data_IF_257005420826
#
_entry.id   IF_257005420826
#
_cell.length_a   1.000
_cell.length_b   1.000
_cell.length_c   1.000
_cell.angle_alpha   90.00
_cell.angle_beta   90.00
_cell.angle_gamma   90.00
#
_symmetry.space_group_name_H-M   'P 1'
#
loop_
_entity.id
_entity.type
_entity.pdbx_description
1 polymer ?
#
# COMPACT_ATOMS: atom_id res chain seq x y z
N UNK A 1 29.15 2.12 -23.43
CA UNK A 1 28.77 1.71 -22.27
C UNK A 1 27.63 2.26 -21.88
N UNK A 2 26.12 1.30 -22.17
CA UNK A 2 24.87 1.84 -22.22
C UNK A 2 24.75 2.36 -20.66
N UNK A 3 24.27 3.67 -20.84
CA UNK A 3 23.89 4.28 -19.23
C UNK A 3 22.67 3.38 -19.13
N UNK A 4 22.76 2.77 -17.44
CA UNK A 4 21.81 1.77 -16.81
C UNK A 4 20.84 2.62 -16.76
N UNK A 5 19.52 3.04 -16.70
CA UNK A 5 18.76 3.95 -16.49
C UNK A 5 18.22 3.33 -14.84
N UNK A 6 18.39 4.60 -14.22
CA UNK A 6 17.78 4.68 -13.09
C UNK A 6 16.38 4.51 -12.50
N UNK A 7 15.64 4.76 -13.46
CA UNK A 7 14.13 4.53 -13.45
C UNK A 7 13.68 3.19 -14.09
N UNK A 8 13.66 2.11 -13.88
CA UNK A 8 13.20 0.51 -14.21
C UNK A 8 11.78 0.38 -14.32
N UNK A 9 11.12 -0.30 -15.10
CA UNK A 9 9.56 -1.06 -14.62
C UNK A 9 9.44 -1.04 -12.90
N UNK A 10 10.44 -2.14 -12.69
CA UNK A 10 10.22 -2.30 -11.17
C UNK A 10 9.92 -1.43 -10.24
N UNK A 11 11.13 -0.24 -10.58
CA UNK A 11 11.09 1.03 -9.74
C UNK A 11 10.21 1.56 -9.50
N UNK A 12 9.78 1.87 -10.88
CA UNK A 12 8.11 3.17 -11.42
C UNK A 12 7.15 2.36 -10.69
N UNK A 13 7.06 1.09 -10.67
CA UNK A 13 5.99 0.05 -9.85
C UNK A 13 6.28 0.27 -8.50
N UNK A 14 7.18 0.28 -7.67
CA UNK A 14 7.38 -0.05 -6.56
C UNK A 14 7.08 1.61 -5.64
N UNK A 15 7.45 2.71 -6.89
CA UNK A 15 7.27 4.06 -6.48
C UNK A 15 5.82 4.60 -6.29
N UNK A 16 4.96 4.04 -7.40
CA UNK A 16 3.65 4.02 -7.55
C UNK A 16 3.42 3.29 -6.43
N UNK A 17 2.96 2.19 -5.99
CA UNK A 17 2.30 1.82 -4.53
C UNK A 17 2.67 2.47 -3.48
N UNK A 18 3.90 2.74 -3.38
CA UNK A 18 4.63 3.60 -1.92
C UNK A 18 4.19 5.11 -2.09
N UNK A 19 3.67 5.72 -3.03
CA UNK A 19 2.88 7.37 -3.44
C UNK A 19 1.59 6.95 -3.08
N UNK A 20 1.01 5.64 -3.51
CA UNK A 20 -0.24 5.11 -2.76
C UNK A 20 -0.45 5.17 -1.39
N UNK A 21 0.17 4.36 -1.10
CA UNK A 21 0.62 4.30 0.62
C UNK A 21 0.73 6.01 1.38
N UNK A 22 1.34 6.58 0.63
CA UNK A 22 1.44 8.12 1.35
C UNK A 22 0.41 8.97 1.40
N UNK A 23 -0.08 8.67 0.02
CA UNK A 23 -1.56 9.75 -0.09
C UNK A 23 -3.09 9.00 0.13
N UNK A 24 -3.33 7.55 -0.52
CA UNK A 24 -3.90 6.99 -0.64
C UNK A 24 -5.24 7.16 1.00
N UNK A 25 -4.37 6.55 1.52
CA UNK A 25 -5.57 6.27 2.66
C UNK A 25 -6.14 7.98 3.46
N UNK A 26 -4.99 9.07 3.33
CA UNK A 26 -5.49 9.92 3.83
C UNK A 26 -5.87 11.01 2.71
N UNK A 27 -6.26 10.71 1.84
CA UNK A 27 -7.41 10.90 0.49
C UNK A 27 -8.64 10.84 0.70
N UNK A 28 -8.71 9.05 0.59
CA UNK A 28 -9.47 8.24 1.14
C UNK A 28 -10.70 8.79 2.38
N UNK A 29 -10.24 9.35 3.51
CA UNK A 29 -10.51 9.99 4.88
C UNK A 29 -10.85 10.62 4.93
N UNK A 30 -10.53 12.25 4.45
CA UNK A 30 -10.39 13.64 3.97
C UNK A 30 -10.98 13.92 2.99
N UNK A 31 -10.98 13.28 1.96
CA UNK A 31 -11.16 14.10 0.88
C UNK A 31 -12.19 13.64 -0.27
N UNK A 32 -12.20 12.30 0.13
CA UNK A 32 -13.84 11.63 -0.18
C UNK A 32 -14.81 11.16 0.38
N UNK A 33 -15.86 12.12 0.59
CA UNK A 33 -16.60 12.32 1.69
C UNK A 33 -17.50 10.76 1.48
N UNK A 34 -18.01 10.53 0.79
CA UNK A 34 -18.37 8.85 0.92
C UNK A 34 -17.84 8.03 1.54
N UNK A 35 -16.47 7.99 1.08
CA UNK A 35 -15.12 7.14 1.74
C UNK A 35 -15.40 7.14 2.96
N UNK A 36 -14.91 8.69 3.79
CA UNK A 36 -14.91 8.95 5.23
C UNK A 36 -15.56 8.82 6.10
N UNK A 37 -16.99 9.18 4.98
CA UNK A 37 -18.05 8.38 6.32
C UNK A 37 -18.09 6.68 6.53
N UNK A 38 -17.43 5.61 6.15
CA UNK A 38 -16.98 4.39 6.38
C UNK A 38 -16.21 4.23 6.52
N UNK A 39 -15.29 5.72 7.40
CA UNK A 39 -14.31 5.79 8.16
C UNK A 39 -14.39 6.52 8.86
N UNK A 40 -13.32 7.57 8.91
CA UNK A 40 -12.86 8.92 9.94
C UNK A 40 -14.11 9.08 10.44
N UNK A 41 -14.67 9.32 9.56
CA UNK A 41 -16.01 10.43 9.49
C UNK A 41 -17.03 9.84 10.13
N UNK A 42 -17.21 7.77 10.18
CA UNK A 42 -18.27 7.44 10.67
C UNK A 42 -18.95 7.87 12.11
N UNK A 43 -20.27 8.18 12.07
CA UNK A 43 -20.50 8.32 13.31
C UNK A 43 -21.12 7.78 14.12
N UNK A 44 -21.19 6.73 14.21
CA UNK A 44 -21.80 5.38 14.42
C UNK A 44 -19.90 4.65 15.16
N UNK A 45 -18.93 4.97 15.00
CA UNK A 45 -17.72 4.77 15.34
C UNK A 45 -17.70 5.24 16.84
N UNK A 46 -16.86 4.68 17.74
CA UNK A 46 -16.65 4.92 19.20
C UNK A 46 -15.16 5.99 18.35
N UNK A 47 -14.95 6.84 19.51
CA UNK A 47 -13.36 7.83 19.12
C UNK A 47 -12.59 6.80 19.18
N UNK A 48 -12.07 5.64 20.01
CA UNK A 48 -11.03 4.68 19.93
C UNK A 48 -10.76 4.07 18.29
N UNK A 49 -11.65 3.94 17.36
CA UNK A 49 -11.36 3.38 16.41
C UNK A 49 -11.35 4.41 15.47
N UNK A 50 -12.00 5.77 15.74
CA UNK A 50 -11.40 6.76 14.80
C UNK A 50 -9.95 7.25 15.24
N UNK A 51 -9.37 6.69 16.40
CA UNK A 51 -8.22 6.90 16.77
C UNK A 51 -7.20 5.88 15.58
N UNK A 52 -7.67 4.08 16.07
CA UNK A 52 -6.95 3.27 14.98
C UNK A 52 -6.81 3.76 13.61
N UNK A 53 -8.18 4.61 12.96
CA UNK A 53 -7.99 4.58 11.92
C UNK A 53 -6.61 5.75 11.43
N UNK A 54 -7.12 6.51 12.33
CA UNK A 54 -6.01 7.98 12.46
C UNK A 54 -4.49 7.42 12.29
N UNK A 55 -4.07 6.67 13.60
CA UNK A 55 -3.22 5.89 13.68
C UNK A 55 -3.03 5.12 12.27
N UNK A 56 -3.62 4.30 11.36
CA UNK A 56 -3.43 3.38 10.41
C UNK A 56 -3.31 4.69 9.30
N UNK A 57 -4.13 5.45 9.08
CA UNK A 57 -3.71 6.37 7.95
C UNK A 57 -2.13 7.02 8.27
N UNK A 58 -1.56 7.43 9.26
CA UNK A 58 -0.57 8.14 9.87
C UNK A 58 0.71 7.27 9.67
N UNK A 59 0.61 6.15 10.42
CA UNK A 59 1.61 4.83 9.70
C UNK A 59 1.56 4.49 8.32
N UNK A 60 0.96 4.65 7.61
CA UNK A 60 0.70 4.43 5.87
C UNK A 60 1.75 5.49 5.24
N UNK A 61 1.48 6.88 6.05
CA UNK A 61 1.92 8.00 5.53
C UNK A 61 3.50 8.02 5.78
N UNK A 62 3.91 7.65 6.62
CA UNK A 62 5.47 7.27 7.38
C UNK A 62 5.99 6.36 6.48
N UNK A 63 5.64 5.15 6.62
CA UNK A 63 6.15 3.93 5.52
C UNK A 63 6.30 4.49 4.24
N UNK A 64 5.03 4.90 3.83
CA UNK A 64 5.17 5.56 2.25
C UNK A 64 6.51 6.47 1.73
N UNK A 65 6.40 7.63 3.17
CA UNK A 65 7.21 8.38 2.53
C UNK A 65 9.15 8.04 2.87
N UNK A 66 9.20 7.04 4.00
CA UNK A 66 10.36 6.19 4.31
C UNK A 66 10.97 5.47 2.81
N UNK A 67 10.03 4.75 2.49
CA UNK A 67 10.15 4.00 0.88
C UNK A 67 10.50 4.62 -0.04
N UNK A 68 10.11 6.25 -0.62
CA UNK A 68 9.57 6.69 -1.53
C UNK A 68 11.16 7.70 -1.50
N UNK A 69 11.65 7.94 0.04
CA UNK A 69 13.44 8.68 0.10
C UNK A 69 14.26 7.73 0.14
N UNK A 70 13.81 5.88 0.78
CA UNK A 70 15.04 5.15 0.02
C UNK A 70 15.33 4.79 -1.64
N UNK A 71 13.65 4.69 -2.22
CA UNK A 71 13.88 4.43 -3.65
C UNK A 71 14.34 5.51 -4.44
N UNK A 72 14.21 6.68 -4.08
CA UNK A 72 14.26 7.71 -4.82
C UNK A 72 16.24 8.39 -4.28
N UNK A 73 17.19 7.49 -3.31
CA UNK A 73 18.26 7.70 -3.23
C UNK A 73 19.13 6.86 -4.83
N UNK A 74 20.01 7.51 -4.67
CA UNK A 74 21.10 7.27 -6.23
C UNK A 74 22.64 6.86 -5.61
N UNK A 75 22.55 7.19 -4.40
CA UNK A 75 24.53 6.31 -3.68
C UNK A 75 23.53 5.32 -2.98
N UNK A 76 24.91 4.44 -2.82
CA UNK A 76 24.77 3.34 -1.93
C UNK A 76 24.37 1.91 -2.73
N UNK A 77 23.87 1.07 -2.14
CA UNK A 77 23.41 -0.48 -2.98
C UNK A 77 21.50 -0.06 -3.02
N UNK A 78 21.86 0.00 -4.65
CA UNK A 78 20.59 0.11 -4.89
C UNK A 78 19.79 -1.01 -4.92
N UNK A 79 20.01 -2.28 -4.88
CA UNK A 79 19.61 -3.47 -4.83
C UNK A 79 19.01 -3.87 -3.33
N UNK A 80 19.49 -2.93 -2.07
CA UNK A 80 19.33 -3.71 -1.00
C UNK A 80 17.84 -2.18 -1.00
N UNK A 81 18.15 -0.88 -1.53
CA UNK A 81 17.47 0.18 -1.47
C UNK A 81 16.04 -0.45 -1.97
N UNK A 82 16.09 -0.76 -3.03
CA UNK A 82 14.77 -1.52 -3.99
C UNK A 82 14.08 -2.09 -3.05
N UNK A 83 14.76 -3.40 -2.83
CA UNK A 83 14.03 -4.72 -1.65
C UNK A 83 13.32 -3.87 -0.23
N UNK A 84 13.83 -3.07 0.47
CA UNK A 84 13.73 -2.16 1.31
C UNK A 84 12.44 -1.44 1.38
N UNK A 85 12.50 -0.61 -0.13
CA UNK A 85 11.80 0.53 -0.27
C UNK A 85 10.42 -0.85 -0.35
N UNK A 86 10.60 -2.07 -1.56
CA UNK A 86 9.40 -2.94 -1.61
C UNK A 86 8.63 -3.17 -0.48
N UNK A 87 9.44 -3.43 0.31
CA UNK A 87 8.76 -4.04 1.54
C UNK A 87 8.05 -3.18 2.50
N UNK A 88 8.74 -1.89 2.60
CA UNK A 88 7.98 -0.78 3.12
C UNK A 88 7.13 -0.68 2.52
N UNK A 89 6.59 -0.47 1.14
CA UNK A 89 5.70 -0.70 0.22
C UNK A 89 4.46 -1.66 0.69
N UNK A 90 5.10 -2.93 1.38
CA UNK A 90 3.60 -3.81 1.68
C UNK A 90 3.15 -3.93 2.78
N UNK A 91 3.58 -3.05 3.68
CA UNK A 91 3.39 -3.08 5.10
C UNK A 91 1.99 -2.85 5.05
N UNK A 92 1.46 -1.80 4.63
CA UNK A 92 0.10 -1.26 5.13
C UNK A 92 -0.82 -2.46 4.28
N UNK A 93 -0.88 -2.90 3.11
CA UNK A 93 -1.51 -3.84 2.53
C UNK A 93 -1.71 -5.51 2.78
N UNK A 94 -0.12 -6.15 3.54
CA UNK A 94 -0.27 -6.72 4.20
C UNK A 94 -1.06 -6.35 5.58
N UNK A 95 -0.99 -5.39 6.22
CA UNK A 95 -1.38 -5.40 7.70
C UNK A 95 -3.68 -5.43 7.56
N UNK A 96 -3.92 -5.22 6.60
CA UNK A 96 -5.40 -5.02 5.85
C UNK A 96 -5.24 -6.92 5.71
N UNK A 97 -4.46 -7.04 5.06
CA UNK A 97 -5.11 -8.17 4.96
C UNK A 97 -5.52 -9.95 6.26
N UNK A 98 -4.13 -8.90 6.63
CA UNK A 98 -3.73 -9.95 8.28
C UNK A 98 -4.89 -9.15 9.47
N UNK A 99 -5.31 -8.13 9.56
CA UNK A 99 -6.59 -7.92 10.09
C UNK A 99 -8.02 -8.84 9.96
N UNK A 100 -8.16 -9.60 8.93
CA UNK A 100 -9.37 -9.95 8.57
C UNK A 100 -9.24 -11.70 9.54
N UNK A 101 -7.59 -11.91 10.05
CA UNK A 101 -7.82 -13.19 10.27
C UNK A 101 -7.76 -13.17 12.18
N UNK A 102 -8.06 -11.52 12.75
CA UNK A 102 -8.21 -11.44 13.81
C UNK A 102 -9.66 -11.27 14.05
N UNK A 103 -10.19 -12.06 15.25
CA UNK A 103 -12.23 -12.25 15.41
C UNK A 103 -12.76 -10.81 15.60
N UNK A 104 -13.58 -10.88 15.02
CA UNK A 104 -14.58 -9.52 15.39
C UNK A 104 -14.34 -8.60 13.94
N UNK A 105 -13.23 -8.44 13.56
CA UNK A 105 -12.90 -7.32 12.49
C UNK A 105 -13.50 -8.13 11.16
N UNK A 106 -13.37 -6.88 10.55
CA UNK A 106 -14.56 -7.10 8.87
C UNK A 106 -13.52 -5.73 7.83
N UNK A 107 -13.63 -5.97 6.51
CA UNK A 107 -13.16 -4.93 5.96
C UNK A 107 -14.27 -3.66 5.42
N UNK A 108 -15.66 -3.72 6.40
CA UNK A 108 -16.48 -2.71 6.52
C UNK A 108 -17.86 -3.39 7.52
N UNK A 109 -18.34 -2.03 7.90
CA UNK A 109 -19.42 -2.43 8.86
C UNK A 109 -20.45 -2.72 8.37
N UNK A 110 -21.32 -3.42 8.93
CA UNK A 110 -22.45 -3.83 8.01
C UNK A 110 -23.53 -2.87 7.62
N UNK A 111 -24.02 -1.54 8.05
CA UNK A 111 -24.51 -0.40 7.87
C UNK A 111 -24.18 -0.69 6.46
N UNK A 112 -22.71 -0.64 5.75
CA UNK A 112 -22.50 0.20 4.85
C UNK A 112 -22.60 -1.07 3.41
N UNK A 113 -23.15 -2.42 4.20
CA UNK A 113 -22.91 -3.78 2.99
C UNK A 113 -24.05 -3.37 1.79
N UNK A 114 -25.50 -2.85 1.53
CA UNK A 114 -26.10 -2.51 0.98
C UNK A 114 -25.56 -1.72 -0.20
N UNK A 115 -24.60 -0.93 0.45
CA UNK A 115 -23.83 0.31 -0.46
C UNK A 115 -22.65 -0.25 -1.21
N UNK A 116 -21.90 -1.64 -0.78
CA UNK A 116 -20.91 -1.73 -1.00
C UNK A 116 -20.40 -2.35 -2.22
N UNK A 117 -19.24 -1.89 -3.30
CA UNK A 117 -19.48 -1.72 -3.89
C UNK A 117 -18.02 -3.01 -4.20
N UNK A 118 -18.37 -4.13 -4.77
CA UNK A 118 -17.52 -5.30 -4.98
C UNK A 118 -16.92 -5.67 -5.81
N UNK A 119 -15.24 -6.13 -5.93
CA UNK A 119 -14.89 -6.27 -7.04
C UNK A 119 -14.28 -7.68 -6.99
N UNK A 120 -14.82 -8.73 -8.26
CA UNK A 120 -14.63 -9.56 -7.87
C UNK A 120 -15.02 -10.66 -6.21
N UNK A 121 -16.13 -9.96 -6.29
CA UNK A 121 -16.53 -10.80 -5.01
C UNK A 121 -16.08 -9.94 -3.52
N UNK A 122 -15.38 -9.25 -3.58
CA UNK A 122 -13.80 -8.43 -2.55
C UNK A 122 -14.40 -7.05 -2.17
N UNK A 123 -15.00 -6.50 -1.28
CA UNK A 123 -14.85 -5.27 -0.88
C UNK A 123 -13.37 -4.78 -1.79
N UNK A 124 -13.65 -3.02 -2.33
CA UNK A 124 -12.76 -2.29 -3.22
C UNK A 124 -11.41 -1.98 -2.62
N UNK A 125 -11.37 -2.32 -1.06
CA UNK A 125 -10.51 -1.71 -0.61
C UNK A 125 -9.37 -3.15 -0.47
N UNK A 126 -9.66 -4.19 -0.09
CA UNK A 126 -9.32 -5.11 -0.33
C UNK A 126 -8.71 -6.08 -1.58
N UNK A 127 -9.49 -5.68 -2.64
CA UNK A 127 -9.05 -5.84 -4.15
C UNK A 127 -8.23 -4.54 -4.70
N UNK A 128 -7.97 -3.71 -3.58
CA UNK A 128 -6.73 -2.31 -3.77
C UNK A 128 -5.99 -3.07 -3.48
N UNK A 129 -5.55 -3.34 -1.94
CA UNK A 129 -4.68 -4.38 -1.47
C UNK A 129 -3.81 -5.59 -1.83
N UNK A 130 -5.22 -6.42 -2.74
CA UNK A 130 -4.86 -7.32 -4.05
C UNK A 130 -3.60 -7.13 -4.61
N UNK A 131 -3.97 -6.13 -5.54
CA UNK A 131 -3.29 -5.49 -6.87
C UNK A 131 -2.08 -4.33 -6.10
N UNK A 132 -1.97 -4.31 -5.14
CA UNK A 132 -0.52 -3.68 -4.63
C UNK A 132 0.47 -4.38 -4.48
N UNK A 133 -0.20 -5.82 -3.78
CA UNK A 133 0.38 -6.53 -3.52
C UNK A 133 1.32 -7.69 -4.64
N UNK A 134 0.29 -8.15 -5.87
CA UNK A 134 0.32 -8.66 -6.92
C UNK A 134 1.44 -7.36 -7.20
N UNK A 135 1.41 -6.32 -7.72
CA UNK A 135 2.17 -4.74 -8.32
C UNK A 135 3.74 -5.13 -7.78
N UNK A 136 3.87 -4.85 -6.22
CA UNK A 136 4.98 -5.41 -5.77
C UNK A 136 5.54 -6.52 -6.11
N UNK A 137 4.97 -7.92 -5.86
CA UNK A 137 5.50 -9.11 -6.10
C UNK A 137 6.33 -9.15 -7.46
N UNK A 138 5.49 -8.77 -8.53
CA UNK A 138 5.48 -8.91 -9.52
C UNK A 138 7.22 -7.90 -10.26
N UNK A 139 7.57 -6.84 -9.58
CA UNK A 139 8.47 -5.74 -9.54
C UNK A 139 9.26 -6.61 -8.78
N UNK A 140 8.97 -7.47 -7.50
CA UNK A 140 10.47 -7.95 -6.89
C UNK A 140 10.94 -9.34 -8.16
N UNK A 141 10.15 -10.21 -8.09
CA UNK A 141 10.79 -10.92 -9.22
C UNK A 141 10.80 -10.36 -10.50
N UNK A 142 10.78 -9.40 -11.14
CA UNK A 142 11.29 -8.82 -12.46
C UNK A 142 12.89 -8.47 -12.05
N UNK A 143 12.53 -7.73 -11.08
CA UNK A 143 14.28 -7.42 -10.57
C UNK A 143 15.16 -8.67 -10.20
N UNK A 144 14.93 -9.50 -9.32
CA UNK A 144 15.25 -10.58 -9.23
C UNK A 144 15.99 -11.12 -10.36
N UNK A 145 14.69 -11.61 -11.55
CA UNK A 145 15.36 -11.95 -13.04
C UNK A 145 16.50 -10.99 -13.72
N UNK A 146 16.34 -10.00 -13.58
CA UNK A 146 17.23 -8.69 -13.72
C UNK A 146 18.61 -9.20 -13.47
N UNK A 147 18.61 -9.53 -12.04
CA UNK A 147 19.70 -9.39 -10.86
C UNK A 147 20.57 -10.85 -11.45
N UNK A 148 20.07 -11.58 -11.74
CA UNK A 148 20.48 -13.19 -12.46
C UNK A 148 20.79 -13.03 -13.73
N UNK A 149 20.68 -12.73 -14.70
CA UNK A 149 20.75 -12.38 -16.65
C UNK A 149 21.98 -11.38 -15.91
N UNK A 150 22.42 -10.82 -15.46
CA UNK A 150 23.40 -9.90 -14.91
C UNK A 150 24.79 -10.89 -14.51
N UNK A 151 24.59 -11.70 -13.79
CA UNK A 151 25.70 -12.33 -12.59
C UNK A 151 25.65 -13.85 -13.43
N UNK A 152 25.42 -14.00 -14.52
CA UNK A 152 25.35 -15.37 -15.29
C UNK A 152 26.02 -15.08 -16.70
#
# INVERSE_FOLDING_TARGET
MARQRFWTLPRTLVGAVLANTLIGPLAADLLIPDIAKQHLHNPNWPPHAKFHDAQYVGMGMLTGAMGLRILLRRKGDQRAQFYLAAALGSVTWLGMWGALLFPGTAAKDPEFECTSHRVLGMDVQLFIALVMLVGLSAAVGVERGRARRIAG
#
